data_IF_953179381998
#
_entry.id   IF_953179381998
#
_cell.length_a   1.000
_cell.length_b   1.000
_cell.length_c   1.000
_cell.angle_alpha   90.00
_cell.angle_beta   90.00
_cell.angle_gamma   90.00
#
_symmetry.space_group_name_H-M   'P 1'
#
loop_
_entity.id
_entity.type
_entity.pdbx_description
1 polymer ?
#
# COMPACT_ATOMS: atom_id res chain seq x y z
N UNK A 1 18.88 -46.51 9.47
CA UNK A 1 19.58 -45.02 10.12
C UNK A 1 18.94 -43.93 9.46
N UNK A 2 17.75 -43.33 9.90
CA UNK A 2 16.83 -42.68 9.10
C UNK A 2 17.16 -41.62 8.87
N UNK A 3 17.48 -40.99 7.75
CA UNK A 3 17.92 -39.71 6.85
C UNK A 3 16.93 -38.83 6.84
N UNK A 4 16.00 -38.06 8.31
CA UNK A 4 15.33 -37.12 7.96
C UNK A 4 16.29 -35.90 7.62
N UNK A 5 15.98 -36.49 6.14
CA UNK A 5 16.11 -34.64 5.72
C UNK A 5 15.24 -33.01 6.47
N UNK A 6 15.77 -32.09 6.66
CA UNK A 6 14.73 -31.23 7.32
C UNK A 6 13.90 -30.82 5.72
N UNK A 7 11.91 -30.74 5.69
CA UNK A 7 11.83 -30.19 5.12
C UNK A 7 12.03 -28.55 4.64
N UNK A 8 13.00 -28.51 3.55
CA UNK A 8 13.53 -27.53 3.19
C UNK A 8 12.04 -26.69 2.56
N UNK A 9 11.21 -26.62 2.97
CA UNK A 9 10.33 -25.30 2.81
C UNK A 9 10.55 -24.39 3.10
N UNK A 10 11.52 -23.62 1.59
CA UNK A 10 11.35 -22.26 1.79
C UNK A 10 9.92 -21.63 1.42
N UNK A 11 9.51 -21.15 2.56
CA UNK A 11 8.62 -20.23 3.21
C UNK A 11 8.53 -19.51 1.65
N UNK A 12 7.43 -19.84 0.96
CA UNK A 12 7.54 -19.09 -0.25
C UNK A 12 6.69 -17.43 -0.04
N UNK A 13 7.52 -16.63 -0.03
CA UNK A 13 6.99 -15.08 0.18
C UNK A 13 5.87 -14.42 -1.39
N UNK A 14 5.03 -14.29 -0.16
CA UNK A 14 3.64 -14.07 -1.44
C UNK A 14 3.21 -12.67 -1.05
N UNK A 15 3.20 -12.46 -2.19
CA UNK A 15 2.78 -10.90 -2.39
C UNK A 15 1.12 -10.35 -2.97
N UNK A 16 0.59 -9.50 -2.66
CA UNK A 16 -0.22 -8.81 -2.91
C UNK A 16 -0.31 -7.35 -3.49
N UNK A 17 -0.82 -7.26 -4.28
CA UNK A 17 -0.75 -5.89 -5.21
C UNK A 17 -2.14 -5.05 -5.46
N UNK A 18 -2.52 -4.27 -4.68
CA UNK A 18 -3.53 -3.39 -4.62
C UNK A 18 -3.59 -1.86 -5.76
N UNK A 19 -4.65 -1.71 -6.73
CA UNK A 19 -4.40 -0.53 -7.71
C UNK A 19 -5.08 0.80 -6.92
N UNK A 20 -4.19 1.71 -6.54
CA UNK A 20 -4.91 2.99 -6.52
C UNK A 20 -5.71 3.44 -7.34
N UNK A 21 -7.00 3.92 -7.41
CA UNK A 21 -7.53 4.77 -8.80
C UNK A 21 -6.94 6.10 -8.57
N UNK A 22 -6.93 6.72 -10.03
CA UNK A 22 -6.26 7.98 -9.56
C UNK A 22 -7.09 8.97 -9.73
N UNK A 23 -7.33 9.80 -9.54
CA UNK A 23 -7.91 11.31 -8.61
C UNK A 23 -8.42 11.31 -10.10
N UNK A 24 -9.79 11.04 -10.87
CA UNK A 24 -10.69 11.57 -11.88
C UNK A 24 -11.06 13.17 -11.48
N UNK A 25 -10.94 14.02 -12.09
CA UNK A 25 -11.52 15.31 -12.21
C UNK A 25 -13.12 14.95 -13.49
N UNK A 26 -13.79 14.63 -12.08
CA UNK A 26 -15.43 14.87 -13.10
C UNK A 26 -16.45 16.06 -13.43
N UNK A 27 -16.21 17.24 -12.24
CA UNK A 27 -16.07 18.56 -12.98
C UNK A 27 -15.10 19.15 -11.80
N UNK A 28 -15.24 20.71 -12.06
CA UNK A 28 -14.30 21.48 -11.69
C UNK A 28 -14.03 21.76 -9.96
N UNK A 29 -15.41 21.62 -9.64
CA UNK A 29 -15.59 21.37 -8.04
C UNK A 29 -15.55 20.12 -7.18
N UNK A 30 -15.36 19.05 -8.10
CA UNK A 30 -15.36 17.74 -7.05
C UNK A 30 -13.78 17.12 -7.74
N UNK A 31 -12.70 17.62 -6.66
CA UNK A 31 -11.39 16.90 -6.62
C UNK A 31 -11.99 15.50 -5.79
N UNK A 32 -11.44 14.74 -6.86
CA UNK A 32 -11.77 13.06 -6.22
C UNK A 32 -9.96 12.97 -5.71
N UNK A 33 -9.99 12.45 -4.23
CA UNK A 33 -8.80 11.93 -4.13
C UNK A 33 -8.39 10.66 -4.59
N UNK A 34 -6.68 10.36 -4.94
CA UNK A 34 -6.42 9.32 -5.14
C UNK A 34 -7.11 8.22 -3.80
N UNK A 35 -7.32 6.81 -4.59
CA UNK A 35 -8.11 6.15 -3.13
C UNK A 35 -8.05 4.65 -3.87
N UNK A 36 -7.39 3.90 -2.39
CA UNK A 36 -6.94 2.76 -2.78
C UNK A 36 -7.85 1.70 -2.01
N UNK A 37 -8.57 0.58 -2.76
CA UNK A 37 -9.41 -0.17 -1.68
C UNK A 37 -8.73 -1.58 -1.31
N UNK A 38 -8.45 -1.54 -0.04
CA UNK A 38 -7.17 -2.65 0.25
C UNK A 38 -8.12 -3.51 1.29
N UNK A 39 -8.92 -4.76 0.25
CA UNK A 39 -9.80 -5.80 0.73
C UNK A 39 -9.48 -6.70 2.48
N UNK A 40 -8.25 -6.15 3.23
CA UNK A 40 -7.50 -7.19 3.95
C UNK A 40 -7.28 -5.76 5.10
N UNK A 41 -6.81 -6.19 6.12
CA UNK A 41 -6.17 -5.93 7.54
C UNK A 41 -4.82 -5.55 7.12
N UNK A 42 -4.18 -4.56 7.35
CA UNK A 42 -2.28 -4.34 7.15
C UNK A 42 -1.82 -3.86 8.26
N UNK A 43 -0.35 -4.11 7.59
CA UNK A 43 0.59 -3.43 8.44
C UNK A 43 1.36 -2.18 7.84
N UNK A 44 1.73 -1.70 9.07
CA UNK A 44 2.81 -0.32 8.17
C UNK A 44 3.32 0.28 9.61
N UNK A 45 4.58 -0.59 9.87
CA UNK A 45 5.43 0.04 11.22
C UNK A 45 4.98 -1.04 12.02
N UNK A 46 4.34 -0.34 13.37
CA UNK A 46 4.27 -1.14 14.18
C UNK A 46 2.66 -1.12 14.64
N UNK A 47 1.53 -0.72 13.50
CA UNK A 47 0.20 -0.52 13.34
C UNK A 47 -0.40 -1.11 12.08
N UNK A 48 -1.42 -1.91 12.93
CA UNK A 48 -2.62 -2.76 12.10
C UNK A 48 -3.92 -1.44 11.59
N UNK A 49 -3.86 -1.67 10.52
CA UNK A 49 -4.71 -0.81 9.59
C UNK A 49 -5.90 -1.55 8.82
N UNK A 50 -7.14 -0.89 8.92
CA UNK A 50 -8.20 -2.27 9.11
C UNK A 50 -8.65 -2.15 7.21
N UNK A 51 -9.29 -3.14 6.97
CA UNK A 51 -9.88 -3.53 5.28
C UNK A 51 -10.56 -2.04 5.29
N UNK A 52 -10.56 -1.83 3.92
CA UNK A 52 -11.45 -0.11 3.37
C UNK A 52 -10.79 0.14 2.81
N UNK A 53 -11.08 1.36 2.45
CA UNK A 53 -10.79 2.45 1.26
C UNK A 53 -9.62 3.61 2.07
N UNK A 54 -9.08 3.63 1.58
CA UNK A 54 -7.20 4.65 1.47
C UNK A 54 -7.40 5.73 0.37
N UNK A 55 -7.23 6.86 1.48
CA UNK A 55 -6.49 8.19 0.26
C UNK A 55 -5.04 8.56 0.68
N UNK A 56 -4.27 8.72 -0.23
CA UNK A 56 -2.81 8.87 -0.59
C UNK A 56 -2.72 9.69 -0.89
N UNK A 57 -1.87 10.52 -0.14
CA UNK A 57 -1.78 12.07 -0.21
C UNK A 57 -0.15 12.39 -0.41
N UNK A 58 0.27 13.09 -0.95
CA UNK A 58 1.63 13.86 -0.65
C UNK A 58 1.68 14.43 0.66
N UNK A 59 2.93 14.21 1.04
CA UNK A 59 2.89 14.37 2.80
C UNK A 59 3.52 15.86 2.45
N UNK A 60 4.25 16.64 3.25
CA UNK A 60 4.95 17.69 3.88
C UNK A 60 6.38 17.73 4.19
N UNK A 61 6.30 16.28 4.55
CA UNK A 61 8.04 15.47 4.81
C UNK A 61 7.96 15.13 3.28
N UNK A 62 9.46 15.88 2.91
CA UNK A 62 9.70 15.11 1.49
C UNK A 62 10.18 13.43 1.48
N UNK A 63 9.43 13.30 0.67
CA UNK A 63 9.16 11.71 0.04
C UNK A 63 9.04 10.58 0.94
N UNK A 64 8.10 11.14 1.79
CA UNK A 64 6.76 10.65 2.45
C UNK A 64 5.35 11.12 1.85
N UNK A 65 4.35 9.77 2.00
CA UNK A 65 3.12 10.16 1.71
C UNK A 65 2.48 9.69 3.23
N UNK A 66 0.91 10.21 2.86
CA UNK A 66 0.49 9.93 3.67
C UNK A 66 -0.72 9.24 3.56
N UNK A 67 -0.97 7.99 4.22
CA UNK A 67 -1.75 7.34 3.76
C UNK A 67 -3.15 7.22 5.14
N UNK A 68 -4.43 7.75 4.55
CA UNK A 68 -5.22 7.73 5.45
C UNK A 68 -6.43 6.75 5.24
N UNK A 69 -7.37 6.18 6.13
CA UNK A 69 -8.89 5.65 6.05
C UNK A 69 -9.47 6.89 5.16
N UNK A 70 -10.34 6.44 4.29
CA UNK A 70 -11.66 7.64 3.50
C UNK A 70 -12.56 7.51 4.32
N UNK A 71 -12.73 8.60 5.01
CA UNK A 71 -13.94 9.32 5.35
C UNK A 71 -14.10 8.84 6.86
N UNK A 72 -12.68 8.68 7.61
CA UNK A 72 -12.82 8.47 9.03
C UNK A 72 -11.55 9.34 9.32
N UNK A 73 -11.80 10.12 11.04
CA UNK A 73 -11.32 10.31 11.85
C UNK A 73 -9.51 9.73 11.97
N UNK A 74 -9.53 8.40 11.61
CA UNK A 74 -8.38 7.94 12.04
C UNK A 74 -7.18 8.31 11.57
N UNK A 75 -6.36 8.42 12.62
CA UNK A 75 -4.58 8.91 12.88
C UNK A 75 -4.11 8.48 11.20
N UNK A 76 -3.24 9.36 10.27
CA UNK A 76 -3.15 9.09 9.27
C UNK A 76 -1.62 8.37 9.77
N UNK A 77 -1.07 7.46 8.73
CA UNK A 77 0.59 7.15 8.57
C UNK A 77 1.62 7.53 7.55
N UNK A 78 2.65 7.34 8.16
CA UNK A 78 3.45 8.02 7.33
C UNK A 78 4.14 6.93 6.30
N UNK A 79 4.06 6.94 5.00
CA UNK A 79 4.52 5.85 4.31
C UNK A 79 5.89 6.17 3.65
N UNK A 80 7.17 5.67 3.22
CA UNK A 80 7.88 6.42 2.01
C UNK A 80 7.91 5.78 0.45
N UNK A 81 7.42 7.01 0.08
CA UNK A 81 7.31 6.98 -1.42
C UNK A 81 8.55 6.49 -1.81
N UNK A 82 8.03 5.29 -3.01
CA UNK A 82 8.77 4.65 -4.22
C UNK A 82 8.68 5.49 -5.38
N UNK A 83 9.49 6.23 -5.71
CA UNK A 83 9.32 7.10 -6.97
C UNK A 83 9.83 5.88 -8.55
N UNK A 84 9.39 5.82 -8.77
CA UNK A 84 9.67 5.22 -10.03
C UNK A 84 9.32 5.99 -11.33
N UNK A 85 10.83 6.29 -11.75
CA UNK A 85 10.86 7.20 -12.93
C UNK A 85 10.49 7.26 -14.60
N UNK A 86 9.42 5.83 -14.25
CA UNK A 86 8.77 5.65 -15.56
C UNK A 86 7.42 6.68 -15.52
N UNK A 87 7.08 7.15 -16.69
CA UNK A 87 6.04 8.24 -16.92
C UNK A 87 4.94 7.53 -17.30
N UNK A 88 3.92 7.60 -16.22
CA UNK A 88 2.51 6.84 -16.62
C UNK A 88 2.65 5.73 -15.21
N UNK A 89 3.44 5.29 -14.89
CA UNK A 89 2.78 4.41 -13.64
C UNK A 89 1.93 4.49 -13.14
N UNK A 90 1.04 3.25 -12.98
CA UNK A 90 -0.13 3.56 -11.75
C UNK A 90 -0.09 3.60 -11.12
N UNK A 91 -0.90 3.88 -9.68
CA UNK A 91 -0.25 4.01 -8.59
C UNK A 91 -0.38 2.85 -7.84
N UNK A 92 0.00 1.64 -7.33
CA UNK A 92 -0.21 0.92 -6.86
C UNK A 92 0.62 0.67 -5.47
N UNK A 93 -0.04 -0.25 -4.51
CA UNK A 93 0.53 -0.28 -3.30
C UNK A 93 0.72 -2.09 -2.91
N UNK A 94 2.27 -2.26 -2.86
CA UNK A 94 2.66 -3.55 -2.72
C UNK A 94 2.73 -4.08 -1.18
N UNK A 95 2.09 -5.19 -0.62
CA UNK A 95 1.73 -5.77 0.06
C UNK A 95 3.00 -7.20 0.03
N UNK A 96 3.89 -7.57 1.20
CA UNK A 96 4.73 -8.60 1.54
C UNK A 96 3.90 -9.80 2.46
N UNK A 97 3.13 -10.26 2.42
CA UNK A 97 2.71 -11.74 2.94
C UNK A 97 3.83 -12.67 3.71
N UNK A 98 3.36 -12.72 5.13
CA UNK A 98 3.95 -13.16 5.89
C UNK A 98 3.29 -14.13 6.79
N UNK A 99 3.28 -15.22 7.52
CA UNK A 99 2.65 -15.63 8.11
C UNK A 99 1.14 -15.44 8.14
N UNK A 100 0.35 -15.24 7.24
CA UNK A 100 -1.31 -14.99 7.07
C UNK A 100 -1.38 -13.31 7.56
N UNK A 101 -0.32 -12.36 7.66
CA UNK A 101 -0.26 -11.17 7.82
C UNK A 101 0.11 -10.25 6.26
N UNK A 102 -0.55 -8.89 5.85
CA UNK A 102 -0.13 -8.39 4.90
C UNK A 102 1.26 -6.97 5.54
N UNK A 103 1.92 -7.21 4.95
CA UNK A 103 2.93 -6.08 5.33
C UNK A 103 2.64 -4.34 3.93
N UNK A 104 2.69 -3.59 4.38
CA UNK A 104 2.70 -2.65 3.15
C UNK A 104 4.27 -2.54 2.84
N UNK A 105 4.81 -2.77 1.74
CA UNK A 105 6.21 -2.92 1.70
C UNK A 105 6.50 -1.66 0.55
N UNK A 106 5.46 -1.52 0.07
CA UNK A 106 5.82 0.07 -1.19
C UNK A 106 4.60 0.23 -1.60
N UNK A 107 4.77 1.93 -1.75
CA UNK A 107 3.89 2.52 -2.49
C UNK A 107 4.64 3.17 -3.86
N UNK A 108 4.37 2.67 -4.67
CA UNK A 108 4.74 3.08 -6.16
C UNK A 108 3.98 4.03 -6.72
N UNK A 109 4.43 5.53 -6.85
CA UNK A 109 3.88 6.51 -7.50
C UNK A 109 4.13 7.22 -9.00
N UNK A 110 3.32 7.00 -9.98
CA UNK A 110 3.78 7.67 -11.27
C UNK A 110 3.81 8.92 -11.02
N UNK A 111 5.20 9.56 -11.55
CA UNK A 111 5.04 10.83 -11.45
C UNK A 111 4.83 11.14 -12.89
N UNK A 112 3.58 12.06 -12.85
CA UNK A 112 3.01 12.62 -14.34
C UNK A 112 3.65 13.17 -14.97
#
# INVERSE_FOLDING_TARGET
>A
MNNCEPPNQADACSFAMVRVAPAHRSSPTCRSRPLAHVPFDFVVGDRVLKAGAYTIEPSDVMGMLVVRRDGSDSQPVLVQAIRHGRRGAVHKLLFYCQQNLYFLAQVVIGLK
#
